data_IF_965991487724
#
_entry.id   IF_965991487724
#
_cell.length_a   1.000
_cell.length_b   1.000
_cell.length_c   1.000
_cell.angle_alpha   90.00
_cell.angle_beta   90.00
_cell.angle_gamma   90.00
#
_symmetry.space_group_name_H-M   'P 1'
#
loop_
_entity.id
_entity.type
_entity.pdbx_description
1 polymer ?
#
# COMPACT_ATOMS: atom_id res chain seq x y z
N UNK A 1 20.82 15.14 13.35
CA UNK A 1 21.27 16.04 14.64
C UNK A 1 19.64 16.47 15.09
N UNK A 2 18.79 15.10 15.87
CA UNK A 2 17.49 15.21 16.80
C UNK A 2 16.35 15.11 15.62
N UNK A 3 15.73 14.06 15.49
CA UNK A 3 14.18 13.83 15.93
C UNK A 3 13.81 12.27 15.98
N UNK A 4 14.62 11.48 16.71
CA UNK A 4 13.97 10.57 17.29
C UNK A 4 12.94 10.41 18.73
N UNK A 5 12.08 11.73 18.59
CA UNK A 5 10.74 11.48 19.77
C UNK A 5 9.97 10.44 19.76
N UNK A 6 10.16 9.27 20.45
CA UNK A 6 9.69 8.17 20.81
C UNK A 6 8.13 7.93 19.98
N UNK A 7 8.11 7.29 19.04
CA UNK A 7 7.36 6.70 18.03
C UNK A 7 6.73 5.70 18.62
N UNK A 8 5.63 5.62 19.66
CA UNK A 8 4.86 4.65 20.35
C UNK A 8 4.07 3.76 19.03
N UNK A 9 5.27 3.07 18.52
CA UNK A 9 4.00 2.31 17.85
C UNK A 9 3.17 1.49 18.79
N UNK A 10 1.75 1.72 18.00
CA UNK A 10 0.84 0.71 18.85
C UNK A 10 0.34 -0.54 17.62
N UNK A 11 0.42 -1.27 17.93
CA UNK A 11 -0.28 -2.69 17.28
C UNK A 11 -1.09 -3.04 17.38
N UNK A 12 -2.65 -3.96 17.03
CA UNK A 12 -3.76 -3.55 17.38
C UNK A 12 -3.55 -5.00 16.62
N UNK A 13 -4.09 -6.42 17.21
CA UNK A 13 -4.28 -7.43 16.44
C UNK A 13 -5.49 -7.58 16.40
N UNK A 14 -6.15 -7.62 15.14
CA UNK A 14 -7.57 -8.16 14.64
C UNK A 14 -7.71 -9.46 14.55
N UNK A 15 -8.91 -10.29 15.20
CA UNK A 15 -8.74 -11.68 15.14
C UNK A 15 -10.11 -11.96 14.06
N UNK A 16 -9.65 -12.95 13.00
CA UNK A 16 -10.14 -13.24 12.36
C UNK A 16 -10.28 -14.56 11.54
N UNK A 17 -9.60 -15.48 12.48
CA UNK A 17 -9.22 -16.81 12.33
C UNK A 17 -7.85 -16.89 11.75
N UNK A 18 -7.95 -17.68 10.43
CA UNK A 18 -6.42 -17.88 9.48
C UNK A 18 -6.37 -16.63 8.92
N UNK A 19 -7.12 -15.74 9.13
CA UNK A 19 -6.98 -14.16 8.46
C UNK A 19 -6.79 -13.16 9.06
N UNK A 20 -6.09 -13.45 10.48
CA UNK A 20 -6.11 -12.51 11.40
C UNK A 20 -4.74 -11.91 11.19
N UNK A 21 -4.45 -10.45 11.33
CA UNK A 21 -3.44 -9.25 10.46
C UNK A 21 -3.39 -8.17 11.79
N UNK A 22 -2.30 -7.77 11.83
CA UNK A 22 -1.65 -6.64 12.81
C UNK A 22 -2.20 -4.96 11.98
N UNK A 23 -2.57 -3.94 12.80
CA UNK A 23 -2.59 -2.77 12.51
C UNK A 23 -1.85 -2.03 13.05
N UNK A 24 -0.98 -1.47 12.24
CA UNK A 24 0.17 -0.79 12.97
C UNK A 24 0.13 0.87 13.01
N UNK A 25 -0.04 1.41 14.07
CA UNK A 25 -0.53 2.62 14.22
C UNK A 25 0.58 3.51 15.03
N UNK A 26 0.85 4.63 14.27
CA UNK A 26 2.12 5.53 14.54
C UNK A 26 2.41 6.37 13.80
N UNK A 27 3.15 7.25 13.55
CA UNK A 27 4.03 8.12 12.90
C UNK A 27 4.47 7.98 11.90
N UNK A 28 4.69 8.25 10.37
CA UNK A 28 5.57 8.34 9.61
C UNK A 28 6.08 6.79 9.72
N UNK A 29 5.02 6.06 9.49
CA UNK A 29 5.04 4.51 9.32
C UNK A 29 5.20 3.66 7.52
N UNK A 30 4.79 4.82 7.23
CA UNK A 30 4.80 4.83 5.24
C UNK A 30 6.53 4.63 5.30
N UNK A 31 7.35 5.65 5.69
CA UNK A 31 8.77 5.46 5.76
C UNK A 31 9.41 4.20 6.21
N UNK A 32 8.90 3.25 6.60
CA UNK A 32 9.17 2.42 7.07
C UNK A 32 9.44 0.82 6.59
N UNK A 33 10.18 0.74 5.17
CA UNK A 33 10.51 -0.58 4.49
C UNK A 33 9.91 -2.09 5.27
N UNK A 34 10.15 -1.91 6.13
CA UNK A 34 10.23 -3.52 6.86
C UNK A 34 9.09 -3.63 7.37
N UNK A 35 7.69 -2.59 7.96
CA UNK A 35 6.47 -3.29 7.63
C UNK A 35 6.00 -3.53 6.39
N UNK A 36 6.51 -3.05 5.49
CA UNK A 36 5.57 -3.65 4.45
C UNK A 36 6.50 -5.12 3.48
N UNK A 37 7.94 -5.33 3.95
CA UNK A 37 8.38 -6.28 3.88
C UNK A 37 7.93 -7.64 4.18
N UNK A 38 7.23 -7.60 5.68
CA UNK A 38 7.07 -8.12 6.65
C UNK A 38 5.56 -9.20 6.00
N UNK A 39 4.94 -7.85 5.49
CA UNK A 39 3.57 -8.72 5.16
C UNK A 39 2.64 -8.81 3.33
N UNK A 40 4.02 -8.47 2.77
CA UNK A 40 4.34 -8.88 0.87
C UNK A 40 5.27 -9.68 1.16
N UNK A 41 5.04 -11.08 0.82
CA UNK A 41 5.93 -12.21 0.72
C UNK A 41 5.96 -11.78 -1.06
N UNK A 42 5.42 -11.72 -1.91
CA UNK A 42 5.13 -11.55 -3.10
C UNK A 42 6.62 -10.84 -4.06
N UNK A 43 7.36 -10.85 -5.50
CA UNK A 43 8.24 -9.75 -5.82
C UNK A 43 7.40 -8.32 -6.65
N UNK A 44 6.48 -8.64 -6.93
CA UNK A 44 5.41 -7.17 -7.53
C UNK A 44 4.51 -7.04 -6.45
N UNK A 45 4.66 -6.01 -6.53
CA UNK A 45 3.24 -4.62 -6.01
C UNK A 45 2.15 -3.98 -7.09
N UNK A 46 1.39 -3.81 -6.37
CA UNK A 46 0.50 -2.27 -6.95
C UNK A 46 -0.05 -1.76 -6.12
N UNK A 47 0.20 -0.18 -6.32
CA UNK A 47 -0.47 0.92 -5.54
C UNK A 47 -1.08 1.41 -6.15
N UNK A 48 -2.49 1.09 -5.32
CA UNK A 48 -3.73 1.75 -6.00
C UNK A 48 -3.59 2.94 -5.48
N UNK A 49 -3.87 4.43 -6.02
CA UNK A 49 -4.31 5.73 -5.17
C UNK A 49 -5.44 6.45 -6.34
N UNK A 50 -5.79 7.37 -5.51
CA UNK A 50 -6.37 8.37 -6.00
C UNK A 50 -6.10 9.47 -6.55
N UNK A 51 -6.33 10.08 -7.43
CA UNK A 51 -5.54 12.14 -7.78
C UNK A 51 -5.14 12.69 -6.42
N UNK A 52 -6.10 12.66 -5.46
CA UNK A 52 -5.76 13.51 -4.18
C UNK A 52 -4.77 13.30 -3.62
N UNK A 53 -4.82 11.92 -3.29
CA UNK A 53 -3.67 11.06 -2.24
C UNK A 53 -2.55 11.18 -3.15
N UNK A 54 -2.33 10.55 -4.59
CA UNK A 54 -1.02 10.26 -5.06
C UNK A 54 -0.50 11.59 -4.77
N UNK A 55 -0.03 12.41 -4.73
CA UNK A 55 0.79 13.88 -5.06
C UNK A 55 1.75 14.16 -3.33
N UNK A 56 0.59 13.49 -2.42
CA UNK A 56 0.86 14.06 -1.03
C UNK A 56 1.63 11.95 -0.84
N UNK A 57 1.35 10.88 -0.84
CA UNK A 57 1.65 10.12 -0.33
C UNK A 57 2.44 8.69 -1.29
N UNK A 58 2.25 8.95 -2.63
CA UNK A 58 2.47 7.87 -3.96
C UNK A 58 4.15 7.82 -3.71
N UNK A 59 4.94 9.11 -3.92
CA UNK A 59 6.36 8.74 -3.74
C UNK A 59 6.76 7.86 -2.48
N UNK A 60 6.48 8.07 -1.65
CA UNK A 60 6.77 7.66 -0.08
C UNK A 60 6.35 6.43 -0.28
N UNK A 61 5.35 6.05 -0.32
CA UNK A 61 4.70 4.53 -0.69
C UNK A 61 5.43 3.28 -1.67
N UNK A 62 5.97 4.48 -2.75
CA UNK A 62 6.77 3.78 -4.18
C UNK A 62 8.55 3.35 -3.24
N UNK A 63 8.81 4.14 -2.65
CA UNK A 63 10.24 4.49 -1.77
C UNK A 63 10.07 3.44 -0.82
N UNK A 64 9.34 3.42 -0.15
CA UNK A 64 8.95 2.33 0.99
C UNK A 64 9.15 0.58 -0.04
N UNK A 65 8.60 0.16 -0.91
CA UNK A 65 8.14 -0.48 -1.91
C UNK A 65 10.15 -1.25 -2.60
N UNK A 66 10.64 0.12 -2.21
CA UNK A 66 12.02 -0.58 -3.32
C UNK A 66 12.68 -1.42 -2.85
N UNK A 67 12.84 -2.39 -3.72
CA UNK A 67 13.71 -3.60 -4.29
C UNK A 67 12.56 -4.88 -4.25
N UNK A 68 11.28 -3.95 -4.86
CA UNK A 68 10.33 -5.12 -5.93
C UNK A 68 9.93 -4.39 -6.58
N UNK A 69 9.62 -5.43 -7.71
CA UNK A 69 8.78 -4.50 -8.79
C UNK A 69 7.56 -3.89 -7.91
N UNK A 70 7.68 -2.46 -7.79
CA UNK A 70 6.39 -1.98 -7.80
C UNK A 70 5.90 -0.78 -8.59
N UNK A 71 4.59 -0.97 -8.94
CA UNK A 71 3.69 -0.43 -10.08
C UNK A 71 2.87 0.29 -9.24
N UNK A 72 2.27 1.56 -9.96
CA UNK A 72 0.89 2.20 -9.35
C UNK A 72 0.38 2.96 -10.28
N UNK A 73 -1.02 2.71 -9.82
CA UNK A 73 -2.20 2.89 -10.60
C UNK A 73 -3.25 4.16 -9.74
N UNK A 74 -2.86 5.21 -10.77
CA UNK A 74 -4.23 6.17 -9.87
C UNK A 74 -5.35 6.28 -10.83
N UNK A 75 -6.74 6.43 -9.77
CA UNK A 75 -7.99 6.48 -10.04
C UNK A 75 -8.55 8.11 -9.80
N UNK A 76 -9.19 8.64 -10.41
CA UNK A 76 -10.02 9.08 -10.41
C UNK A 76 -10.88 9.30 -9.00
N UNK A 77 -11.16 10.27 -7.92
CA UNK A 77 -11.36 10.95 -6.46
C UNK A 77 -12.74 10.78 -6.47
N UNK A 78 -13.53 10.12 -5.63
CA UNK A 78 -14.83 10.08 -5.07
C UNK A 78 -15.48 8.90 -5.82
N UNK A 79 -16.43 8.69 -4.25
CA UNK A 79 -17.19 7.68 -4.56
C UNK A 79 -18.17 7.22 -5.43
N UNK A 80 -18.53 8.43 -6.26
CA UNK A 80 -19.27 7.87 -7.30
C UNK A 80 -18.60 6.96 -8.23
N UNK A 81 -17.11 7.02 -8.26
CA UNK A 81 -16.30 6.09 -9.12
C UNK A 81 -15.87 4.59 -8.53
N UNK A 82 -16.64 4.37 -7.53
CA UNK A 82 -16.21 3.33 -6.79
C UNK A 82 -17.43 2.16 -7.47
N UNK A 83 -17.46 2.09 -8.90
CA UNK A 83 -18.03 0.67 -9.91
C UNK A 83 -17.13 -0.09 -10.07
N UNK A 84 -17.93 -1.15 -10.81
CA UNK A 84 -17.20 -2.34 -11.32
C UNK A 84 -16.02 -1.85 -12.48
N UNK A 85 -16.90 -0.60 -13.29
CA UNK A 85 -16.04 -0.32 -14.41
C UNK A 85 -14.89 0.16 -14.03
N UNK A 86 -14.25 0.96 -12.76
CA UNK A 86 -13.27 1.52 -12.14
C UNK A 86 -12.23 0.53 -11.49
N UNK A 87 -13.09 -0.86 -10.73
CA UNK A 87 -12.80 -2.17 -10.46
C UNK A 87 -11.73 -2.70 -11.71
N UNK A 88 -12.38 -2.84 -13.07
CA UNK A 88 -11.98 -3.26 -14.12
C UNK A 88 -10.54 -2.82 -14.27
N UNK A 89 -10.60 -1.25 -14.58
CA UNK A 89 -9.47 -0.76 -14.82
C UNK A 89 -8.03 -1.27 -13.89
N UNK A 90 -8.12 -1.64 -12.62
CA UNK A 90 -7.34 -2.07 -11.45
C UNK A 90 -7.01 -3.57 -12.11
N UNK A 91 -7.83 -4.21 -12.87
CA UNK A 91 -7.55 -5.74 -13.16
C UNK A 91 -6.49 -5.58 -14.35
N UNK A 92 -7.00 -4.96 -15.23
CA UNK A 92 -5.79 -4.55 -16.36
C UNK A 92 -4.58 -4.19 -16.38
N UNK A 93 -4.36 -3.02 -15.17
CA UNK A 93 -3.39 -2.91 -14.62
C UNK A 93 -2.37 -3.62 -14.51
N UNK A 94 -2.83 -4.82 -13.38
CA UNK A 94 -2.57 -5.89 -13.10
C UNK A 94 -1.94 -7.11 -13.87
N UNK A 95 -2.83 -7.29 -15.13
CA UNK A 95 -2.82 -8.41 -15.87
C UNK A 95 -1.46 -7.55 -17.20
N UNK A 96 -1.72 -6.21 -17.57
CA UNK A 96 -0.41 -5.54 -18.43
C UNK A 96 0.65 -5.62 -17.42
N UNK A 97 0.78 -5.70 -16.66
CA UNK A 97 2.00 -5.41 -15.79
C UNK A 97 2.58 -7.05 -15.19
N UNK A 98 1.58 -7.83 -15.99
CA UNK A 98 1.70 -9.41 -15.58
C UNK A 98 2.17 -10.03 -13.97
N UNK A 99 1.00 -9.35 -13.24
CA UNK A 99 0.69 -10.11 -11.98
C UNK A 99 0.33 -10.96 -11.80
N UNK A 100 1.20 -11.94 -11.12
CA UNK A 100 0.59 -13.46 -11.16
C UNK A 100 0.26 -14.10 -9.19
N UNK A 101 -0.33 -14.78 -9.27
CA UNK A 101 -0.70 -15.00 -7.46
C UNK A 101 0.28 -15.67 -6.64
N UNK A 102 1.49 -15.17 -6.85
CA UNK A 102 2.54 -16.12 -6.50
C UNK A 102 3.81 -14.72 -5.82
#
# INVERSE_FOLDING_TARGET
MQHRKDKALKVLRVDLGSRSYPIYIGSGLLDEPELFRRHLPGKKAMVVTNETVAPLYLDRAMAALEGREAHALVLPDGERHKTLETASRIYDALLEKRFDRR
#
